data_IF_236642657740
#
_entry.id   IF_236642657740
#
_cell.length_a   1.000
_cell.length_b   1.000
_cell.length_c   1.000
_cell.angle_alpha   90.00
_cell.angle_beta   90.00
_cell.angle_gamma   90.00
#
_symmetry.space_group_name_H-M   'P 1'
#
loop_
_entity.id
_entity.type
_entity.pdbx_description
1 polymer ?
#
# COMPACT_ATOMS: atom_id res chain seq x y z
N UNK A 1 21.52 -5.77 -16.26
CA UNK A 1 19.98 -4.71 -16.23
C UNK A 1 19.55 -5.13 -14.41
N UNK A 2 19.78 -4.01 -14.02
CA UNK A 2 19.25 -4.26 -12.37
C UNK A 2 17.78 -3.77 -12.13
N UNK A 3 17.03 -5.04 -11.69
CA UNK A 3 15.35 -4.59 -11.49
C UNK A 3 15.49 -3.29 -10.56
N UNK A 4 14.84 -2.00 -10.48
CA UNK A 4 14.46 -1.68 -9.68
C UNK A 4 13.11 -1.69 -9.00
N UNK A 5 13.00 -2.57 -8.01
CA UNK A 5 11.76 -2.92 -7.37
C UNK A 5 11.65 -1.37 -6.30
N UNK A 6 10.76 -1.32 -6.41
CA UNK A 6 10.09 0.37 -5.87
C UNK A 6 9.80 0.49 -4.51
N UNK A 7 10.22 -0.31 -3.90
CA UNK A 7 9.70 -1.13 -2.79
C UNK A 7 10.88 -0.77 -1.56
N UNK A 8 12.31 -0.31 -1.76
CA UNK A 8 13.45 -0.16 -1.20
C UNK A 8 13.75 1.16 -0.73
N UNK A 9 13.35 2.09 -0.90
CA UNK A 9 13.19 3.21 -0.87
C UNK A 9 12.39 3.95 0.76
N UNK A 10 11.96 3.31 1.02
CA UNK A 10 10.78 3.92 2.24
C UNK A 10 11.36 3.79 3.92
N UNK A 11 11.72 2.87 3.82
CA UNK A 11 12.24 2.42 5.29
C UNK A 11 13.57 3.45 5.95
N UNK A 12 13.74 4.18 5.49
CA UNK A 12 15.09 4.99 6.56
C UNK A 12 14.80 6.21 7.26
N UNK A 13 13.76 6.38 8.33
CA UNK A 13 13.67 7.65 8.57
C UNK A 13 13.53 7.67 10.39
N UNK A 14 14.38 6.89 10.79
CA UNK A 14 14.63 7.08 12.35
C UNK A 14 16.11 6.68 12.81
N UNK A 15 16.70 7.83 12.51
CA UNK A 15 17.86 7.86 13.86
C UNK A 15 18.82 9.60 13.37
N UNK A 16 19.42 9.45 14.28
CA UNK A 16 19.39 11.26 14.74
C UNK A 16 20.64 11.41 13.80
N UNK A 17 21.42 10.36 13.37
CA UNK A 17 22.45 10.93 12.76
C UNK A 17 23.43 9.87 11.99
N UNK A 18 22.67 9.13 10.97
CA UNK A 18 23.20 8.13 9.99
C UNK A 18 23.04 8.49 8.91
N UNK A 19 24.18 8.28 8.44
CA UNK A 19 24.91 8.55 6.58
C UNK A 19 23.47 7.37 5.91
N UNK A 20 23.26 7.83 4.82
CA UNK A 20 22.68 7.72 3.63
C UNK A 20 22.92 6.26 3.55
N UNK A 21 22.73 5.02 3.77
CA UNK A 21 23.14 3.60 3.43
C UNK A 21 23.61 3.38 1.46
N UNK A 22 22.58 4.01 0.63
CA UNK A 22 22.54 3.91 -0.84
C UNK A 22 23.40 5.34 -1.56
N UNK A 23 24.51 5.97 -0.94
CA UNK A 23 24.91 7.36 -1.31
C UNK A 23 26.35 7.65 0.00
N UNK A 24 27.50 7.43 -0.43
CA UNK A 24 28.66 7.57 0.84
C UNK A 24 28.65 9.34 0.92
N UNK A 25 27.41 9.78 0.31
CA UNK A 25 27.69 11.51 0.17
C UNK A 25 26.94 11.58 1.78
N UNK A 26 27.76 13.05 2.03
CA UNK A 26 27.81 13.62 3.52
C UNK A 26 26.80 14.13 2.97
N UNK A 27 25.59 14.44 3.18
CA UNK A 27 24.37 15.22 2.38
C UNK A 27 22.96 15.29 3.51
N UNK A 28 22.64 16.55 3.94
CA UNK A 28 21.47 16.83 5.00
C UNK A 28 20.47 16.19 3.90
N UNK A 29 19.64 15.80 4.91
CA UNK A 29 18.01 15.20 5.12
C UNK A 29 17.14 16.04 4.21
N UNK A 30 17.46 17.57 4.12
CA UNK A 30 17.07 18.29 3.82
C UNK A 30 17.36 18.64 1.89
N UNK A 31 18.06 18.27 1.55
CA UNK A 31 18.79 18.26 0.22
C UNK A 31 18.61 16.79 -0.20
N UNK A 32 18.56 15.92 -0.07
CA UNK A 32 18.12 14.33 -0.59
C UNK A 32 16.31 14.83 -0.67
N UNK A 33 15.54 14.97 0.45
CA UNK A 33 14.61 15.50 -0.20
C UNK A 33 13.92 16.52 -1.32
N UNK A 34 14.61 17.33 -1.23
CA UNK A 34 14.72 18.58 -2.28
C UNK A 34 15.14 18.05 -3.93
N UNK A 35 15.97 16.98 -4.06
CA UNK A 35 15.88 16.14 -5.09
C UNK A 35 14.93 15.27 -5.61
N UNK A 36 14.59 14.59 -4.56
CA UNK A 36 13.40 13.77 -5.08
C UNK A 36 11.87 14.40 -5.45
N UNK A 37 12.33 15.39 -4.89
CA UNK A 37 10.68 16.54 -5.07
C UNK A 37 11.15 16.95 -6.05
N UNK A 38 12.41 17.09 -6.68
CA UNK A 38 12.63 18.16 -8.51
C UNK A 38 12.52 16.76 -9.12
N UNK A 39 12.89 15.57 -8.79
CA UNK A 39 12.53 14.36 -9.43
C UNK A 39 11.10 13.72 -9.74
N UNK A 40 10.02 14.38 -9.04
CA UNK A 40 8.68 14.07 -8.77
C UNK A 40 8.53 12.95 -7.69
N UNK A 41 9.39 12.43 -7.20
CA UNK A 41 9.49 11.55 -5.92
C UNK A 41 8.88 12.00 -4.87
N UNK A 42 7.55 11.33 -4.30
CA UNK A 42 6.77 11.97 -3.61
C UNK A 42 6.95 10.79 -2.53
N UNK A 43 6.49 11.08 -0.84
CA UNK A 43 6.38 10.22 0.38
C UNK A 43 5.17 9.81 0.28
N UNK A 44 4.51 8.47 0.08
CA UNK A 44 3.02 8.56 0.68
C UNK A 44 3.14 7.04 1.50
N UNK A 45 2.05 7.20 2.33
CA UNK A 45 1.96 6.27 3.35
C UNK A 45 1.17 5.36 2.49
N UNK A 46 1.40 4.08 2.40
CA UNK A 46 0.92 3.06 1.76
C UNK A 46 -0.44 2.49 2.57
N UNK A 47 -1.12 2.67 1.68
CA UNK A 47 -2.71 2.30 2.14
C UNK A 47 -2.63 0.41 2.89
N UNK A 48 -3.63 0.61 4.33
CA UNK A 48 -3.67 -0.30 4.97
C UNK A 48 -4.02 -1.62 3.97
N UNK A 49 -3.50 -2.67 3.82
CA UNK A 49 -3.97 -3.78 2.56
C UNK A 49 -4.20 -4.83 3.90
N UNK A 50 -5.15 -5.58 3.45
CA UNK A 50 -5.19 -7.03 4.35
C UNK A 50 -3.87 -7.72 3.39
N UNK A 51 -3.16 -8.43 3.88
CA UNK A 51 -1.78 -9.18 3.36
C UNK A 51 -2.67 -10.76 2.65
N UNK A 52 -2.97 -10.71 1.23
CA UNK A 52 -3.54 -11.98 0.66
C UNK A 52 -2.59 -12.67 0.66
N UNK A 53 -3.53 -13.89 0.70
CA UNK A 53 -2.49 -15.14 0.51
C UNK A 53 -2.83 -15.56 -0.90
N UNK A 54 -2.10 -16.64 -1.60
CA UNK A 54 -1.70 -17.27 -2.49
C UNK A 54 -3.29 -17.62 -2.88
N UNK A 55 -4.19 -18.33 -1.74
CA UNK A 55 -4.82 -18.52 -2.22
C UNK A 55 -6.35 -17.76 -1.76
N UNK A 56 -6.05 -16.73 -1.74
CA UNK A 56 -7.13 -15.27 -1.57
C UNK A 56 -6.70 -14.84 -3.32
N UNK A 57 -5.75 -14.83 -3.39
CA UNK A 57 -5.56 -14.57 -5.23
C UNK A 57 -6.27 -15.10 -6.15
N UNK A 58 -5.60 -16.11 -6.02
CA UNK A 58 -6.34 -17.04 -7.11
C UNK A 58 -7.89 -17.39 -7.02
N UNK A 59 -8.37 -17.36 -5.71
CA UNK A 59 -10.29 -17.64 -5.79
C UNK A 59 -11.10 -16.21 -5.91
N UNK A 60 -9.96 -14.95 -6.03
CA UNK A 60 -10.56 -13.54 -6.39
C UNK A 60 -10.10 -13.70 -7.50
N UNK A 61 -9.05 -14.06 -8.16
CA UNK A 61 -9.19 -14.22 -9.57
C UNK A 61 -10.25 -14.82 -10.22
N UNK A 62 -10.44 -16.26 -10.31
CA UNK A 62 -11.15 -16.70 -10.48
C UNK A 62 -12.64 -16.51 -10.77
N UNK A 63 -12.98 -15.95 -9.50
CA UNK A 63 -14.29 -15.03 -9.24
C UNK A 63 -14.76 -14.08 -10.07
N UNK A 64 -13.82 -13.10 -10.39
CA UNK A 64 -13.67 -11.87 -11.20
C UNK A 64 -13.71 -12.75 -12.74
N UNK A 65 -12.91 -13.71 -12.94
CA UNK A 65 -13.03 -14.53 -14.36
C UNK A 65 -14.27 -14.91 -14.90
N UNK A 66 -14.72 -15.36 -13.58
CA UNK A 66 -16.05 -16.25 -14.19
C UNK A 66 -17.35 -15.22 -14.21
N UNK A 67 -17.20 -13.40 -13.13
CA UNK A 67 -18.48 -13.00 -13.63
C UNK A 67 -18.04 -11.57 -14.61
N UNK A 68 -16.88 -11.62 -14.95
CA UNK A 68 -16.57 -10.34 -15.64
C UNK A 68 -17.77 -10.37 -16.67
N UNK A 69 -18.03 -11.22 -17.22
CA UNK A 69 -18.86 -10.95 -18.57
C UNK A 69 -20.90 -10.68 -18.35
N UNK A 70 -21.08 -10.35 -16.68
CA UNK A 70 -21.84 -10.86 -16.63
C UNK A 70 -22.68 -9.47 -16.52
N UNK A 71 -24.12 -9.34 -17.44
CA UNK A 71 -24.75 -8.25 -17.55
C UNK A 71 -25.35 -7.54 -16.08
N UNK A 72 -25.23 -6.02 -16.28
CA UNK A 72 -25.98 -5.17 -14.93
C UNK A 72 -27.34 -6.03 -13.90
N UNK A 73 -28.42 -6.67 -15.00
CA UNK A 73 -29.35 -7.45 -14.58
C UNK A 73 -29.24 -8.87 -13.60
N UNK A 74 -28.03 -9.43 -13.68
CA UNK A 74 -27.62 -10.53 -12.62
C UNK A 74 -27.36 -9.69 -11.44
N UNK A 75 -26.41 -9.23 -11.29
CA UNK A 75 -26.18 -8.72 -10.19
C UNK A 75 -26.98 -7.66 -9.13
N UNK A 76 -28.34 -6.89 -10.60
CA UNK A 76 -29.49 -6.55 -9.61
C UNK A 76 -30.47 -7.84 -8.38
N UNK A 77 -30.18 -9.09 -9.17
CA UNK A 77 -31.00 -10.30 -8.71
C UNK A 77 -29.98 -10.87 -7.56
N UNK A 78 -28.59 -10.37 -6.98
CA UNK A 78 -28.26 -10.89 -5.77
C UNK A 78 -27.89 -10.06 -4.70
N UNK A 79 -28.41 -10.78 -3.42
CA UNK A 79 -28.61 -10.20 -2.66
C UNK A 79 -27.43 -10.62 -1.46
N UNK A 80 -26.74 -9.67 -0.86
CA UNK A 80 -25.71 -9.69 -0.37
C UNK A 80 -25.89 -9.50 0.87
N UNK A 81 -25.11 -10.77 1.95
CA UNK A 81 -25.23 -10.00 3.50
C UNK A 81 -23.50 -10.46 3.79
N UNK A 82 -23.50 -9.18 4.89
CA UNK A 82 -21.95 -9.21 5.54
C UNK A 82 -22.48 -8.72 7.22
N UNK A 83 -21.68 -9.12 8.05
CA UNK A 83 -21.66 -8.99 9.73
C UNK A 83 -20.56 -8.22 10.26
N UNK A 84 -21.07 -6.84 10.82
CA UNK A 84 -20.50 -6.03 11.03
C UNK A 84 -20.17 -6.36 12.51
N UNK A 85 -18.87 -5.47 13.49
CA UNK A 85 -19.31 -5.41 14.87
C UNK A 85 -19.29 -3.76 15.04
N UNK A 86 -20.48 -3.43 15.86
CA UNK A 86 -20.64 -1.59 16.00
C UNK A 86 -19.73 -1.82 17.76
N UNK A 87 -18.89 -0.94 18.14
CA UNK A 87 -18.53 -0.64 19.33
C UNK A 87 -19.28 0.60 19.81
N UNK A 88 -19.28 0.73 21.03
CA UNK A 88 -19.96 1.77 21.40
C UNK A 88 -18.82 3.25 21.93
N UNK A 89 -17.76 1.76 22.73
CA UNK A 89 -16.25 2.58 23.17
C UNK A 89 -15.52 2.97 22.42
N UNK A 90 -15.18 4.33 21.95
CA UNK A 90 -13.73 4.88 21.31
C UNK A 90 -12.69 4.38 21.75
N UNK A 91 -11.71 3.08 21.29
CA UNK A 91 -10.79 3.05 21.74
C UNK A 91 -10.15 3.70 20.41
N UNK A 92 -9.38 5.02 21.11
CA UNK A 92 -8.55 6.01 19.74
C UNK A 92 -6.83 5.45 20.58
N UNK A 93 -7.05 4.21 19.47
CA UNK A 93 -5.62 4.21 19.56
C UNK A 93 -5.41 4.64 18.36
N UNK A 94 -4.98 5.80 18.08
CA UNK A 94 -3.83 6.08 16.75
C UNK A 94 -2.94 4.97 16.21
N UNK A 95 -2.99 4.48 15.39
CA UNK A 95 -1.84 3.73 14.56
C UNK A 95 -1.32 5.07 13.39
#
# INVERSE_FOLDING_TARGET
>A
MVTYHAEDLCVALHTTHRRCRYTDLDVSKRSIRRVLHEAGVHDKTSANKELLTDKHREGRLRFAQQYVDKQEDFWKRVVWTDEKTFSHSCNRRRH
#
